data_IF_680122539250
#
_entry.id   IF_680122539250
#
_cell.length_a   1.000
_cell.length_b   1.000
_cell.length_c   1.000
_cell.angle_alpha   90.00
_cell.angle_beta   90.00
_cell.angle_gamma   90.00
#
_symmetry.space_group_name_H-M   'P 1'
#
loop_
_entity.id
_entity.type
_entity.pdbx_description
1 polymer ?
#
# COMPACT_ATOMS: atom_id res chain seq x y z
N UNK A 1 -53.10 45.78 17.97
CA UNK A 1 -52.97 45.58 20.16
C UNK A 1 -52.10 43.82 20.14
N UNK A 2 -51.55 44.69 21.30
CA UNK A 2 -50.70 43.92 22.71
C UNK A 2 -49.81 42.58 22.02
N UNK A 3 -48.54 42.95 22.19
CA UNK A 3 -47.06 43.07 23.14
C UNK A 3 -46.62 41.56 23.36
N UNK A 4 -45.55 41.93 22.87
CA UNK A 4 -44.22 41.62 24.19
C UNK A 4 -44.14 40.40 24.66
N UNK A 5 -42.60 40.13 24.23
CA UNK A 5 -42.40 38.63 24.82
C UNK A 5 -40.64 38.26 24.49
N UNK A 6 -39.88 39.31 24.98
CA UNK A 6 -38.67 39.44 25.16
C UNK A 6 -37.91 38.15 26.03
N UNK A 7 -37.40 37.54 25.59
CA UNK A 7 -36.63 36.44 26.70
C UNK A 7 -35.50 36.23 26.15
N UNK A 8 -34.48 37.29 26.68
CA UNK A 8 -33.10 37.15 26.47
C UNK A 8 -32.37 35.77 27.44
N UNK A 9 -32.08 34.91 26.86
CA UNK A 9 -31.55 33.52 27.49
C UNK A 9 -29.68 33.79 27.50
N UNK A 10 -29.13 34.51 28.44
CA UNK A 10 -27.73 34.51 28.39
C UNK A 10 -27.34 33.08 29.06
N UNK A 11 -26.94 32.11 27.95
CA UNK A 11 -26.07 31.21 27.86
C UNK A 11 -24.54 31.32 27.63
N UNK A 12 -24.05 31.86 29.10
CA UNK A 12 -22.39 31.51 29.35
C UNK A 12 -22.09 30.02 29.20
N UNK A 13 -21.70 29.85 27.72
CA UNK A 13 -20.75 28.95 27.83
C UNK A 13 -19.31 28.96 28.56
N UNK A 14 -19.30 28.16 29.22
CA UNK A 14 -18.12 28.11 30.31
C UNK A 14 -16.98 27.14 29.31
N UNK A 15 -16.17 27.50 28.30
CA UNK A 15 -15.74 26.68 27.84
C UNK A 15 -14.30 26.92 28.72
N UNK A 16 -14.25 25.35 29.10
CA UNK A 16 -12.65 24.91 30.14
C UNK A 16 -12.32 24.52 28.55
N UNK A 17 -10.88 24.88 28.24
CA UNK A 17 -10.38 24.84 27.74
C UNK A 17 -8.77 24.00 28.16
N UNK A 18 -9.12 22.84 28.55
CA UNK A 18 -8.35 21.61 28.83
C UNK A 18 -7.50 21.79 27.70
N UNK A 19 -6.37 22.77 27.97
CA UNK A 19 -5.00 22.84 27.22
C UNK A 19 -4.56 21.21 28.18
N UNK A 20 -4.45 19.96 27.61
CA UNK A 20 -3.02 19.15 28.11
C UNK A 20 -2.17 19.19 27.29
N UNK A 21 -1.49 20.14 28.24
CA UNK A 21 0.03 20.02 28.10
C UNK A 21 1.04 19.09 28.17
N UNK A 22 0.70 18.52 26.64
CA UNK A 22 1.85 17.23 26.22
C UNK A 22 3.50 18.05 26.40
N UNK A 23 4.04 18.38 27.42
CA UNK A 23 5.41 18.98 27.06
C UNK A 23 5.63 16.78 27.24
N UNK A 24 6.20 16.83 25.82
CA UNK A 24 6.71 15.59 25.54
C UNK A 24 7.89 16.50 25.28
N UNK A 25 8.83 16.00 26.28
CA UNK A 25 10.54 16.27 25.90
C UNK A 25 10.99 16.30 24.97
N UNK A 26 12.18 17.12 24.76
CA UNK A 26 13.03 16.41 23.49
C UNK A 26 13.60 15.45 22.96
N UNK A 27 12.75 14.71 22.14
CA UNK A 27 13.15 14.00 21.68
C UNK A 27 13.65 14.24 19.91
N UNK A 28 14.68 14.04 18.98
CA UNK A 28 15.22 14.44 17.81
C UNK A 28 14.25 13.83 17.06
N UNK A 29 14.07 14.54 16.07
CA UNK A 29 13.10 13.46 14.86
C UNK A 29 12.87 11.73 14.90
N UNK A 30 12.84 11.03 15.40
CA UNK A 30 12.94 9.12 15.37
C UNK A 30 12.03 9.14 14.65
N UNK A 31 12.25 8.77 13.24
CA UNK A 31 11.97 8.53 12.06
C UNK A 31 10.94 7.28 12.86
N UNK A 32 10.19 7.02 11.64
CA UNK A 32 9.07 5.97 12.46
C UNK A 32 9.61 4.71 12.63
N UNK A 33 8.87 4.05 13.10
CA UNK A 33 9.22 2.96 14.09
C UNK A 33 9.03 1.62 12.90
N UNK A 34 9.57 0.73 13.07
CA UNK A 34 9.50 -0.49 12.64
C UNK A 34 7.76 -0.70 11.91
N UNK A 35 6.93 -0.75 13.18
CA UNK A 35 5.76 -1.56 12.83
C UNK A 35 5.13 -0.35 12.30
N UNK A 36 5.32 0.86 12.57
CA UNK A 36 4.42 2.18 11.74
C UNK A 36 4.62 1.75 10.44
N UNK A 37 5.81 1.97 9.71
CA UNK A 37 6.45 1.82 8.28
C UNK A 37 5.75 0.24 7.94
N UNK A 38 5.77 -0.90 8.44
CA UNK A 38 5.02 -1.98 7.87
C UNK A 38 3.59 -1.60 7.58
N UNK A 39 2.92 -0.93 8.50
CA UNK A 39 1.36 -0.85 8.53
C UNK A 39 0.68 -0.07 7.72
N UNK A 40 1.72 1.45 7.48
CA UNK A 40 2.13 2.01 6.23
C UNK A 40 1.65 1.15 5.16
N UNK A 41 3.13 0.78 5.17
CA UNK A 41 3.43 -0.76 3.67
C UNK A 41 2.15 -1.50 3.26
N UNK A 42 2.18 -1.99 4.20
CA UNK A 42 0.93 -3.11 4.39
C UNK A 42 -0.73 -2.59 3.69
N UNK A 43 -0.71 -1.35 4.20
CA UNK A 43 -2.22 -0.34 3.57
C UNK A 43 -1.80 -0.48 2.40
N UNK A 44 -1.07 0.82 1.50
CA UNK A 44 -0.58 0.76 0.27
C UNK A 44 -0.34 -0.62 -0.73
N UNK A 45 0.03 -1.80 -0.15
CA UNK A 45 -0.22 -3.39 -1.01
C UNK A 45 -1.50 -3.60 -1.31
N UNK A 46 -2.22 -3.50 -0.02
CA UNK A 46 -3.47 -3.55 0.10
C UNK A 46 -4.36 -2.71 -0.64
N UNK A 47 -4.00 -1.30 -1.23
CA UNK A 47 -4.64 -0.70 -2.14
C UNK A 47 -4.24 -1.07 -3.40
N UNK A 48 -3.23 -1.60 -3.56
CA UNK A 48 -3.00 -1.67 -5.26
C UNK A 48 -3.26 -3.03 -5.51
N UNK A 49 -3.53 -4.02 -4.39
CA UNK A 49 -4.30 -5.28 -4.98
C UNK A 49 -5.55 -5.31 -5.19
N UNK A 50 -6.43 -4.57 -4.57
CA UNK A 50 -7.73 -4.06 -4.83
C UNK A 50 -8.08 -3.37 -6.18
N UNK A 51 -7.09 -2.89 -6.45
CA UNK A 51 -6.91 -1.98 -8.04
C UNK A 51 -7.12 -2.83 -8.74
N UNK A 52 -6.15 -4.12 -8.39
CA UNK A 52 -5.80 -5.06 -9.47
C UNK A 52 -7.02 -5.97 -9.70
N UNK A 53 -7.79 -6.74 -8.91
CA UNK A 53 -9.12 -6.77 -8.89
C UNK A 53 -10.40 -6.16 -9.30
N UNK A 54 -10.51 -4.83 -9.01
CA UNK A 54 -11.22 -3.78 -9.71
C UNK A 54 -10.55 -3.80 -11.45
N UNK A 55 -9.34 -3.77 -11.77
CA UNK A 55 -8.95 -3.59 -13.16
C UNK A 55 -9.50 -5.04 -13.94
N UNK A 56 -9.16 -6.12 -13.64
CA UNK A 56 -9.11 -7.62 -13.59
C UNK A 56 -10.56 -7.73 -14.17
N UNK A 57 -11.91 -6.95 -13.00
CA UNK A 57 -13.11 -7.22 -13.01
C UNK A 57 -13.87 -6.85 -14.74
N UNK A 58 -12.62 -5.53 -15.38
CA UNK A 58 -13.17 -5.25 -16.99
C UNK A 58 -12.82 -6.55 -17.76
N UNK A 59 -12.53 -7.71 -17.25
CA UNK A 59 -11.87 -9.23 -18.60
C UNK A 59 -12.29 -10.04 -18.41
N UNK A 60 -12.59 -10.81 -18.97
CA UNK A 60 -13.00 -11.96 -19.07
C UNK A 60 -12.15 -13.03 -18.47
N UNK A 61 -12.67 -13.57 -17.40
CA UNK A 61 -11.33 -14.58 -17.02
C UNK A 61 -10.12 -15.77 -17.94
N UNK A 62 -10.72 -15.79 -19.06
CA UNK A 62 -10.09 -16.30 -20.34
C UNK A 62 -8.87 -15.26 -20.96
N UNK A 63 -9.11 -13.73 -20.43
CA UNK A 63 -8.38 -12.29 -21.46
C UNK A 63 -7.38 -12.07 -20.59
N UNK A 64 -7.60 -12.74 -19.26
CA UNK A 64 -6.00 -12.44 -18.13
C UNK A 64 -5.56 -14.16 -17.71
N UNK A 65 -4.52 -14.31 -18.86
CA UNK A 65 -4.30 -15.63 -19.00
C UNK A 65 -2.84 -16.08 -19.94
N UNK A 66 -2.32 -17.05 -19.92
CA UNK A 66 -0.76 -17.15 -20.61
C UNK A 66 -1.63 -17.00 -22.44
N UNK A 67 -0.70 -15.47 -22.51
CA UNK A 67 -0.84 -15.66 -24.24
C UNK A 67 -1.49 -13.97 -24.15
N UNK A 68 -2.42 -13.54 -23.45
CA UNK A 68 -2.96 -12.30 -23.33
C UNK A 68 -2.31 -11.15 -22.83
N UNK A 69 -0.86 -11.07 -23.25
CA UNK A 69 -0.03 -9.66 -23.32
C UNK A 69 -1.04 -8.50 -22.68
N UNK A 70 -1.61 -7.82 -23.65
CA UNK A 70 -1.94 -6.12 -23.02
C UNK A 70 -3.02 -6.41 -21.72
N UNK A 71 -4.06 -7.37 -21.85
CA UNK A 71 -4.88 -7.37 -20.87
C UNK A 71 -4.26 -7.51 -19.55
N UNK A 72 -3.45 -8.75 -19.49
CA UNK A 72 -2.51 -9.62 -18.19
C UNK A 72 -1.67 -7.87 -17.86
N UNK A 73 -0.80 -7.26 -18.78
CA UNK A 73 0.26 -5.62 -18.37
C UNK A 73 -0.99 -4.55 -18.26
N UNK A 74 -1.64 -4.99 -18.58
CA UNK A 74 -2.85 -3.31 -18.26
C UNK A 74 -3.66 -3.65 -16.92
N UNK A 75 -3.30 -4.81 -16.09
CA UNK A 75 -4.48 -5.51 -14.92
C UNK A 75 -3.20 -5.09 -13.95
N UNK A 76 -1.34 -5.88 -14.37
CA UNK A 76 -0.40 -5.98 -13.30
C UNK A 76 0.21 -4.64 -12.94
N UNK A 77 0.77 -4.06 -14.27
CA UNK A 77 1.48 -3.37 -14.32
C UNK A 77 1.44 -1.92 -13.41
N UNK A 78 -0.22 -1.26 -13.84
CA UNK A 78 -0.14 0.46 -12.92
C UNK A 78 -0.19 0.33 -11.73
N UNK A 79 -1.46 -0.90 -11.00
CA UNK A 79 -1.10 -0.77 -9.54
C UNK A 79 0.05 -1.01 -8.92
N UNK A 80 1.31 -1.99 -9.47
CA UNK A 80 2.74 -2.43 -9.27
C UNK A 80 3.62 -0.88 -9.26
N UNK A 81 3.52 -0.33 -10.32
CA UNK A 81 4.05 1.01 -10.36
C UNK A 81 3.36 2.55 -9.56
N UNK A 82 2.29 2.01 -8.92
CA UNK A 82 1.50 3.23 -7.99
C UNK A 82 2.20 2.75 -6.74
N UNK A 83 1.96 1.62 -6.43
CA UNK A 83 2.67 1.06 -5.40
C UNK A 83 4.02 1.06 -4.99
N UNK A 84 4.67 1.14 -5.86
CA UNK A 84 6.09 1.26 -5.67
C UNK A 84 6.58 2.79 -5.62
N UNK A 85 5.78 3.51 -5.97
CA UNK A 85 6.06 5.34 -5.87
C UNK A 85 5.09 5.19 -4.52
N UNK A 86 4.37 4.74 -4.39
CA UNK A 86 4.09 4.98 -2.80
C UNK A 86 4.70 4.47 -1.77
N UNK A 87 5.52 3.66 -1.82
CA UNK A 87 6.14 2.73 -0.84
C UNK A 87 7.80 3.85 -0.72
N UNK A 88 8.24 3.83 -1.65
CA UNK A 88 9.51 4.92 -2.42
C UNK A 88 9.28 6.44 -1.48
N UNK A 89 8.04 6.62 -1.05
CA UNK A 89 7.68 7.46 -0.62
C UNK A 89 7.26 7.89 1.19
N UNK A 90 7.68 6.40 1.53
CA UNK A 90 7.47 6.33 3.25
C UNK A 90 9.37 6.45 3.66
N UNK A 91 9.19 7.16 4.68
CA UNK A 91 10.72 7.42 5.21
C UNK A 91 10.68 5.90 6.07
N UNK A 92 11.57 5.14 5.82
CA UNK A 92 11.84 4.09 6.65
C UNK A 92 12.64 4.37 8.36
N UNK A 93 12.36 3.05 8.60
CA UNK A 93 13.44 2.94 10.03
C UNK A 93 14.98 3.42 9.66
N UNK A 94 15.48 4.19 10.33
CA UNK A 94 17.24 4.39 10.15
C UNK A 94 18.00 3.34 10.14
N UNK A 95 17.59 2.24 11.06
CA UNK A 95 18.00 1.05 10.90
C UNK A 95 18.16 0.16 9.47
N UNK A 96 17.02 -0.18 9.00
CA UNK A 96 16.25 -0.35 8.33
C UNK A 96 16.28 -0.06 7.01
N UNK A 97 16.84 0.71 6.64
CA UNK A 97 16.98 1.61 4.75
C UNK A 97 17.69 0.91 4.17
N UNK A 98 18.74 -0.23 4.68
CA UNK A 98 19.43 -0.95 3.79
C UNK A 98 18.18 -2.37 3.31
N UNK A 99 17.29 -2.45 4.27
CA UNK A 99 16.34 -3.67 3.79
C UNK A 99 15.30 -3.32 2.95
N UNK A 100 15.16 -2.55 3.63
CA UNK A 100 13.84 -1.63 2.58
C UNK A 100 14.14 -1.16 1.25
N UNK A 101 15.42 -0.52 1.53
CA UNK A 101 15.80 -0.28 -0.44
C UNK A 101 15.71 -1.46 -1.43
N UNK A 102 16.36 -2.99 -0.54
CA UNK A 102 16.18 -4.09 -0.87
C UNK A 102 15.02 -4.64 -1.54
N UNK A 103 14.34 -4.62 -0.46
CA UNK A 103 12.52 -4.71 -1.30
C UNK A 103 12.12 -3.69 -2.47
N UNK A 104 12.49 -2.18 -2.03
CA UNK A 104 11.96 -1.81 -3.16
C UNK A 104 12.66 -2.04 -4.72
N UNK A 105 14.10 -1.67 -4.52
CA UNK A 105 14.70 -2.33 -5.87
C UNK A 105 14.37 -3.54 -6.63
N UNK A 106 14.31 -4.82 -5.40
CA UNK A 106 13.52 -6.09 -6.43
C UNK A 106 12.20 -5.82 -7.10
N UNK A 107 10.99 -4.95 -6.26
CA UNK A 107 9.32 -4.63 -6.38
C UNK A 107 10.45 -3.90 -8.09
N UNK A 108 10.86 -2.91 -8.11
CA UNK A 108 11.40 -1.96 -9.36
C UNK A 108 11.71 -3.22 -10.36
N UNK A 109 12.86 -4.02 -10.20
CA UNK A 109 12.86 -4.65 -11.18
C UNK A 109 11.70 -6.13 -11.87
N UNK A 110 10.88 -6.60 -10.79
CA UNK A 110 10.33 -6.99 -11.02
C UNK A 110 8.82 -5.94 -12.00
N UNK A 111 8.68 -5.12 -11.78
CA UNK A 111 7.79 -4.46 -12.28
C UNK A 111 8.70 -4.14 -13.79
N UNK A 112 9.94 -3.94 -14.14
CA UNK A 112 10.71 -3.49 -15.49
C UNK A 112 10.03 -5.41 -16.41
N UNK A 113 10.37 -6.05 -15.69
CA UNK A 113 10.38 -7.82 -15.96
C UNK A 113 8.84 -7.86 -16.47
N UNK A 114 8.18 -7.46 -15.61
CA UNK A 114 6.60 -7.96 -15.93
C UNK A 114 6.11 -6.34 -17.24
N UNK A 115 6.76 -5.79 -17.68
CA UNK A 115 6.72 -4.65 -18.88
C UNK A 115 7.12 -5.71 -19.91
N UNK A 116 8.42 -6.24 -19.84
CA UNK A 116 9.16 -6.62 -21.07
C UNK A 116 8.40 -7.81 -20.88
N UNK A 117 8.49 -9.46 -20.27
CA UNK A 117 7.98 -10.66 -20.64
C UNK A 117 7.22 -10.71 -19.12
N UNK A 118 5.81 -10.69 -20.23
CA UNK A 118 4.53 -10.71 -19.32
C UNK A 118 4.51 -12.49 -18.73
N UNK A 119 5.34 -13.51 -19.60
CA UNK A 119 4.98 -14.88 -19.16
C UNK A 119 5.56 -15.55 -17.92
N UNK A 120 6.59 -14.61 -17.23
CA UNK A 120 6.99 -14.34 -15.94
C UNK A 120 6.27 -14.02 -14.81
N UNK A 121 5.38 -13.42 -15.03
CA UNK A 121 4.33 -12.97 -14.19
C UNK A 121 3.03 -14.43 -13.52
N UNK A 122 3.13 -15.21 -14.27
CA UNK A 122 2.26 -16.52 -14.58
C UNK A 122 2.80 -17.60 -14.08
N UNK A 123 3.98 -17.61 -14.10
CA UNK A 123 4.81 -18.83 -13.41
C UNK A 123 5.33 -18.96 -12.30
N UNK A 124 5.15 -19.80 -11.24
CA UNK A 124 5.81 -19.79 -9.79
C UNK A 124 7.35 -19.62 -10.04
N UNK A 125 7.64 -20.25 -11.23
CA UNK A 125 9.21 -21.08 -11.21
C UNK A 125 10.39 -19.65 -11.41
N UNK A 126 9.02 -18.85 -12.40
CA UNK A 126 9.90 -17.56 -12.84
C UNK A 126 9.43 -16.31 -12.34
N UNK A 127 8.55 -15.87 -10.82
CA UNK A 127 7.62 -15.05 -10.57
C UNK A 127 9.34 -13.87 -10.53
N UNK A 128 8.75 -12.55 -10.81
CA UNK A 128 9.56 -11.51 -11.51
C UNK A 128 9.39 -11.02 -10.34
N UNK A 129 8.86 -10.98 -8.67
CA UNK A 129 8.64 -10.45 -7.84
C UNK A 129 9.22 -11.63 -6.45
N UNK A 130 9.61 -12.86 -6.79
CA UNK A 130 9.34 -13.69 -5.81
C UNK A 130 10.83 -13.50 -4.67
N UNK A 131 11.93 -12.98 -5.06
CA UNK A 131 12.72 -12.08 -4.09
C UNK A 131 12.71 -11.18 -3.40
N UNK A 132 11.94 -9.74 -3.75
CA UNK A 132 11.18 -8.73 -3.30
C UNK A 132 10.26 -9.92 -2.59
N UNK A 133 9.34 -10.40 -2.55
CA UNK A 133 8.18 -11.09 -1.67
C UNK A 133 8.92 -11.42 -0.93
N UNK A 134 9.89 -12.39 -0.86
CA UNK A 134 10.55 -13.27 0.10
C UNK A 134 11.44 -12.20 1.11
N UNK A 135 11.67 -11.36 0.67
CA UNK A 135 12.19 -10.13 1.44
C UNK A 135 11.77 -9.31 2.28
N UNK A 136 10.48 -8.72 1.92
CA UNK A 136 9.24 -8.20 2.62
C UNK A 136 8.63 -9.25 3.55
N UNK A 137 8.83 -10.61 3.55
CA UNK A 137 8.23 -11.07 4.15
C UNK A 137 8.88 -11.56 5.16
N UNK A 138 10.37 -11.77 5.25
CA UNK A 138 11.46 -11.79 5.95
C UNK A 138 11.38 -10.34 7.39
N UNK A 139 11.33 -8.94 6.70
CA UNK A 139 11.22 -7.64 6.87
C UNK A 139 10.06 -8.02 7.90
N UNK A 140 8.91 -8.61 7.65
CA UNK A 140 7.76 -8.54 8.59
C UNK A 140 6.11 -7.80 7.44
N UNK A 141 6.38 -7.64 6.50
CA UNK A 141 5.18 -7.42 5.99
C UNK A 141 4.33 -8.06 5.94
N UNK A 142 2.59 -8.15 5.71
CA UNK A 142 1.62 -9.27 5.97
C UNK A 142 1.03 -8.86 3.94
N UNK A 143 1.39 -7.86 3.83
CA UNK A 143 0.68 -7.74 2.81
C UNK A 143 1.26 -7.08 0.90
N UNK A 144 2.61 -6.70 1.12
CA UNK A 144 3.48 -6.75 0.13
C UNK A 144 4.69 -7.90 0.19
N UNK A 145 4.07 -9.24 0.69
CA UNK A 145 4.64 -10.60 0.64
C UNK A 145 4.18 -10.95 -0.73
N UNK A 146 3.57 -10.45 -1.47
CA UNK A 146 2.66 -11.32 -2.77
C UNK A 146 1.38 -11.92 -2.75
N UNK A 147 1.32 -12.24 -1.39
CA UNK A 147 0.20 -12.92 -0.67
C UNK A 147 -1.26 -12.13 -0.88
N UNK A 148 -1.38 -10.81 -1.34
CA UNK A 148 -2.43 -10.02 -0.98
C UNK A 148 -2.54 -9.80 -3.04
N UNK A 149 -1.39 -10.16 -3.96
CA UNK A 149 -1.81 -9.84 -5.19
C UNK A 149 -2.55 -11.60 -5.57
N UNK A 150 -2.79 -11.91 -4.96
CA UNK A 150 -3.88 -13.22 -6.11
C UNK A 150 -4.49 -13.07 -6.87
N UNK A 151 -4.70 -12.46 -7.47
CA UNK A 151 -5.41 -12.32 -8.61
C UNK A 151 -5.05 -13.24 -10.15
N UNK A 152 -3.60 -13.37 -9.88
CA UNK A 152 -2.31 -13.54 -11.18
C UNK A 152 -2.28 -14.73 -10.69
N UNK A 153 -2.37 -15.36 -9.60
CA UNK A 153 -1.90 -16.98 -9.22
C UNK A 153 -2.86 -17.88 -10.41
N UNK A 154 -2.05 -17.99 -11.55
CA UNK A 154 -2.86 -19.65 -11.95
C UNK A 154 -3.44 -20.61 -10.92
N UNK A 155 -4.23 -20.89 -11.02
CA UNK A 155 -4.83 -22.56 -10.67
C UNK A 155 -4.15 -23.38 -10.39
N UNK A 156 -3.25 -23.38 -10.03
CA UNK A 156 -2.52 -25.15 -10.73
C UNK A 156 -4.04 -25.93 -10.96
N UNK A 157 -3.38 -26.63 -11.50
CA UNK A 157 -4.49 -27.84 -12.74
C UNK A 157 -4.80 -28.67 -11.06
#
# INVERSE_FOLDING_TARGET
MTTRGLTTILFAALMVAALSSLTGCGGGEEGPTKAQFIRQGDAICRQAAAEQVKLASHYKKKEIAPGHYKATTSVVVPPMEKELRRLKGLSPPQDDEKKVRAILEGIESGVHDAQHDYLDVFYEENDPFAEANELARKYGFHACDGSSHAVIKPHAP
#
